data_IF_007652887785
#
_entry.id   IF_007652887785
#
_cell.length_a   1.000
_cell.length_b   1.000
_cell.length_c   1.000
_cell.angle_alpha   90.00
_cell.angle_beta   90.00
_cell.angle_gamma   90.00
#
_symmetry.space_group_name_H-M   'P 1'
#
loop_
_entity.id
_entity.type
_entity.pdbx_description
1 polymer ?
#
# COMPACT_ATOMS: atom_id res chain seq x y z
N UNK A 1 -13.00 13.83 5.18
CA UNK A 1 -13.28 12.64 4.13
C UNK A 1 -13.91 11.40 4.91
N UNK A 2 -12.68 11.13 6.11
CA UNK A 2 -13.22 9.66 6.49
C UNK A 2 -14.64 9.68 7.22
N UNK A 3 -15.29 10.33 7.69
CA UNK A 3 -16.91 10.06 8.51
C UNK A 3 -17.46 9.90 7.06
N UNK A 4 -17.91 10.92 6.06
CA UNK A 4 -18.37 10.33 4.68
C UNK A 4 -18.47 9.10 4.35
N UNK A 5 -17.31 8.86 3.69
CA UNK A 5 -17.04 7.81 2.94
C UNK A 5 -17.06 6.55 3.98
N UNK A 6 -17.24 6.19 5.13
CA UNK A 6 -18.32 5.38 6.02
C UNK A 6 -19.35 5.50 6.12
N UNK A 7 -20.27 6.35 5.90
CA UNK A 7 -21.24 6.67 5.92
C UNK A 7 -22.29 5.89 4.65
N UNK A 8 -21.32 6.36 3.56
CA UNK A 8 -21.79 6.18 2.51
C UNK A 8 -21.45 4.56 1.86
N UNK A 9 -20.47 4.30 2.72
CA UNK A 9 -20.27 2.63 2.37
C UNK A 9 -21.28 1.82 3.43
N UNK A 10 -21.58 2.01 4.26
CA UNK A 10 -22.68 1.36 5.08
C UNK A 10 -23.76 1.34 4.18
N UNK A 11 -23.94 2.78 3.92
CA UNK A 11 -25.69 2.46 2.52
C UNK A 11 -25.23 1.64 1.82
N UNK A 12 -24.12 1.57 0.69
CA UNK A 12 -23.74 1.31 -0.14
C UNK A 12 -23.92 -0.18 -0.14
N UNK A 13 -23.28 -0.91 1.36
CA UNK A 13 -23.37 -2.57 1.65
C UNK A 13 -24.68 -2.93 1.66
N UNK A 14 -25.72 -2.01 1.77
CA UNK A 14 -27.45 -2.62 2.18
C UNK A 14 -27.67 -2.66 0.87
N UNK A 15 -27.15 -2.79 -0.39
CA UNK A 15 -27.70 -2.74 -2.07
C UNK A 15 -27.01 -3.71 -2.97
N UNK A 16 -25.23 -3.53 -2.78
CA UNK A 16 -24.22 -3.84 -3.25
C UNK A 16 -23.28 -4.82 -2.64
N UNK A 17 -23.00 -6.20 -3.38
CA UNK A 17 -21.74 -7.09 -2.78
C UNK A 17 -20.28 -6.09 -2.34
N UNK A 18 -20.17 -6.33 -1.11
CA UNK A 18 -18.12 -6.03 -1.20
C UNK A 18 -17.68 -6.20 -1.99
N UNK A 19 -17.01 -6.73 -2.61
CA UNK A 19 -16.48 -6.89 -3.83
C UNK A 19 -17.01 -6.06 -5.27
N UNK A 20 -18.17 -5.47 -5.49
CA UNK A 20 -18.56 -4.33 -6.16
C UNK A 20 -18.20 -3.22 -5.55
N UNK A 21 -18.29 -2.81 -4.78
CA UNK A 21 -17.85 -1.38 -3.67
C UNK A 21 -16.22 -1.12 -3.61
N UNK A 22 -15.47 -2.29 -3.32
CA UNK A 22 -14.07 -2.27 -3.89
C UNK A 22 -13.24 -1.97 -5.33
N UNK A 23 -14.19 -3.05 -6.30
CA UNK A 23 -13.61 -3.43 -7.59
C UNK A 23 -13.88 -1.84 -8.20
N UNK A 24 -15.45 -1.94 -7.98
CA UNK A 24 -15.84 -0.27 -9.44
C UNK A 24 -15.89 0.87 -8.68
N UNK A 25 -16.07 1.04 -7.17
CA UNK A 25 -16.02 2.56 -6.38
C UNK A 25 -15.27 2.35 -5.98
N UNK A 26 -14.19 1.67 -5.45
CA UNK A 26 -13.30 2.27 -4.33
C UNK A 26 -11.81 2.66 -5.21
N UNK A 27 -11.32 1.22 -6.05
CA UNK A 27 -10.37 0.92 -6.86
C UNK A 27 -10.39 2.34 -8.28
N UNK A 28 -11.01 2.40 -8.66
CA UNK A 28 -11.26 3.68 -9.74
C UNK A 28 -10.93 5.05 -8.95
N UNK A 29 -11.93 5.48 -8.11
CA UNK A 29 -11.68 6.20 -7.39
C UNK A 29 -9.95 6.62 -6.76
N UNK A 30 -9.60 5.56 -5.87
CA UNK A 30 -8.30 5.72 -6.17
C UNK A 30 -7.18 5.85 -7.15
N UNK A 31 -7.62 4.63 -8.55
CA UNK A 31 -6.84 5.61 -9.62
C UNK A 31 -6.92 6.81 -10.06
N UNK A 32 -7.93 7.64 -10.32
CA UNK A 32 -8.38 8.79 -10.53
C UNK A 32 -7.32 9.65 -9.78
N UNK A 33 -7.48 9.59 -8.67
CA UNK A 33 -6.71 10.77 -7.58
C UNK A 33 -5.15 10.11 -7.68
N UNK A 34 -4.53 9.25 -7.67
CA UNK A 34 -3.25 8.92 -8.54
C UNK A 34 -2.86 9.40 -9.80
N UNK A 35 -3.91 9.64 -10.84
CA UNK A 35 -3.67 10.04 -12.25
C UNK A 35 -3.84 11.46 -11.86
N UNK A 36 -4.25 12.31 -10.70
CA UNK A 36 -4.51 13.93 -10.81
C UNK A 36 -3.26 14.17 -10.24
N UNK A 37 -3.01 13.47 -9.02
CA UNK A 37 -1.38 13.35 -8.36
C UNK A 37 0.05 13.55 -9.69
N UNK A 38 -0.13 13.09 -10.68
CA UNK A 38 0.93 12.78 -11.72
C UNK A 38 0.92 13.60 -12.77
N UNK A 39 -0.43 14.10 -13.00
CA UNK A 39 -0.73 15.60 -13.38
C UNK A 39 -0.01 16.67 -12.91
N UNK A 40 -0.18 16.84 -11.69
CA UNK A 40 0.02 18.13 -10.72
C UNK A 40 -1.16 19.07 -10.27
N UNK A 41 -2.06 18.10 -10.33
CA UNK A 41 -3.78 19.05 -10.35
C UNK A 41 -4.00 18.40 -9.28
N UNK A 42 -3.45 17.54 -8.07
CA UNK A 42 -3.45 17.04 -6.62
C UNK A 42 -2.36 17.02 -5.92
N UNK A 43 -1.92 17.78 -4.94
CA UNK A 43 -0.53 17.30 -4.07
C UNK A 43 -0.98 16.51 -2.85
N UNK A 44 0.41 15.96 -2.44
CA UNK A 44 0.83 14.78 -1.75
C UNK A 44 -0.58 15.16 -0.68
N UNK A 45 -0.92 15.96 0.38
CA UNK A 45 -1.87 16.06 1.30
C UNK A 45 -3.02 15.52 0.85
N UNK A 46 -3.48 16.30 -0.58
CA UNK A 46 -4.90 15.56 -0.81
C UNK A 46 -4.97 14.33 -0.91
N UNK A 47 -3.90 13.44 -2.10
CA UNK A 47 -3.72 11.91 -1.65
C UNK A 47 -3.89 11.33 -0.79
N UNK A 48 -2.77 11.65 0.59
CA UNK A 48 -3.20 10.84 1.85
C UNK A 48 -4.29 11.16 2.30
N UNK A 49 -5.24 12.32 2.32
CA UNK A 49 -6.00 12.21 2.42
C UNK A 49 -7.70 11.24 2.14
N UNK A 50 -7.26 11.24 0.69
CA UNK A 50 -8.00 10.41 -0.40
C UNK A 50 -8.05 9.08 0.18
N UNK A 51 -6.41 8.63 0.43
CA UNK A 51 -6.43 6.97 0.34
C UNK A 51 -6.57 6.82 2.04
N UNK A 52 -6.69 8.06 3.00
CA UNK A 52 -7.25 7.44 4.13
C UNK A 52 -8.86 7.61 4.33
N UNK A 53 -9.66 8.18 3.40
CA UNK A 53 -11.05 8.05 3.41
C UNK A 53 -11.34 6.52 2.63
N UNK A 54 -10.56 5.77 1.72
CA UNK A 54 -11.07 4.69 0.99
C UNK A 54 -10.11 3.68 2.24
N UNK A 55 -9.43 3.95 2.96
CA UNK A 55 -9.07 2.95 3.82
C UNK A 55 -9.75 3.18 4.81
N UNK A 56 -10.84 3.94 5.27
CA UNK A 56 -12.02 4.08 6.30
C UNK A 56 -13.14 3.22 5.73
N UNK A 57 -13.46 3.27 4.22
CA UNK A 57 -14.56 2.68 3.63
C UNK A 57 -13.97 0.59 3.85
N UNK A 58 -12.87 0.81 3.35
CA UNK A 58 -12.33 -0.75 3.64
C UNK A 58 -12.36 -1.34 4.77
N UNK A 59 -12.06 -0.74 5.69
CA UNK A 59 -12.42 -1.29 7.08
C UNK A 59 -13.65 -1.60 7.70
N UNK A 60 -14.57 -0.82 7.08
CA UNK A 60 -16.59 -1.33 7.13
C UNK A 60 -16.64 -2.55 6.36
N UNK A 61 -15.86 -2.64 4.73
CA UNK A 61 -16.22 -3.28 4.48
C UNK A 61 -15.66 -4.56 4.81
N UNK A 62 -14.62 -4.59 5.16
CA UNK A 62 -13.80 -5.90 6.31
C UNK A 62 -14.71 -6.01 7.36
N UNK A 63 -14.91 -5.01 7.94
CA UNK A 63 -16.02 -5.77 9.21
C UNK A 63 -17.47 -6.21 8.97
N UNK A 64 -17.59 -6.09 7.77
CA UNK A 64 -19.05 -6.63 7.52
C UNK A 64 -18.70 -7.97 6.60
N UNK A 65 -17.76 -8.36 6.35
CA UNK A 65 -17.40 -9.94 5.54
C UNK A 65 -16.95 -10.70 6.76
N UNK A 66 -16.31 -10.05 7.59
CA UNK A 66 -16.16 -10.73 9.07
C UNK A 66 -17.16 -11.52 9.77
N UNK A 67 -18.48 -10.37 9.58
CA UNK A 67 -19.61 -10.67 10.65
C UNK A 67 -20.57 -11.82 9.75
N UNK A 68 -19.92 -11.78 8.25
CA UNK A 68 -20.94 -12.67 6.84
C UNK A 68 -20.21 -14.16 7.26
N UNK A 69 -19.05 -14.51 7.91
CA UNK A 69 -18.11 -15.47 7.98
C UNK A 69 -17.43 -15.68 6.83
N UNK A 70 -17.38 -14.57 6.04
CA UNK A 70 -16.37 -14.59 4.60
C UNK A 70 -15.14 -13.84 4.66
N UNK A 71 -13.74 -14.22 4.74
CA UNK A 71 -12.43 -13.82 4.80
C UNK A 71 -12.16 -12.94 3.61
N UNK A 72 -11.73 -11.65 4.20
CA UNK A 72 -11.14 -10.44 3.03
C UNK A 72 -9.95 -11.06 2.89
N UNK A 73 -9.89 -11.82 1.28
CA UNK A 73 -8.60 -12.02 0.53
C UNK A 73 -7.74 -10.68 0.88
N UNK A 74 -7.10 -10.54 1.49
CA UNK A 74 -6.07 -9.39 1.40
C UNK A 74 -5.02 -8.77 0.21
N UNK A 75 -5.07 -8.19 -0.38
CA UNK A 75 -4.26 -7.15 -1.65
C UNK A 75 -2.91 -8.12 -1.78
N UNK A 76 -2.46 -8.97 -0.52
CA UNK A 76 -0.82 -9.22 -0.95
C UNK A 76 0.07 -8.84 0.35
N UNK A 77 0.89 -9.90 0.56
CA UNK A 77 1.90 -8.96 1.44
C UNK A 77 2.94 -8.21 0.60
N UNK A 78 3.56 -6.75 0.80
CA UNK A 78 4.64 -6.36 0.07
C UNK A 78 6.00 -6.04 1.56
N UNK A 79 7.19 -6.62 1.17
CA UNK A 79 8.47 -6.23 1.60
C UNK A 79 8.84 -4.73 1.09
N UNK A 80 9.10 -3.83 2.02
CA UNK A 80 9.29 -2.45 1.64
C UNK A 80 11.16 -2.22 2.54
N UNK A 81 11.69 -1.58 2.24
CA UNK A 81 12.85 -1.29 2.40
C UNK A 81 14.08 0.03 1.74
N UNK A 82 14.76 0.91 2.56
CA UNK A 82 15.46 1.44 2.18
C UNK A 82 17.26 0.66 2.35
N UNK A 83 17.65 0.76 0.82
CA UNK A 83 18.74 -0.23 0.80
C UNK A 83 19.77 -0.30 1.78
N UNK A 84 20.84 -0.90 1.51
CA UNK A 84 22.11 -0.95 2.75
C UNK A 84 22.52 0.58 1.80
N UNK A 85 23.31 1.45 3.02
CA UNK A 85 24.26 2.47 2.54
C UNK A 85 23.20 3.94 2.76
N UNK A 86 21.76 3.54 2.54
CA UNK A 86 20.95 4.78 2.22
C UNK A 86 19.72 4.90 3.25
N UNK A 87 19.95 6.38 3.85
CA UNK A 87 19.30 6.95 5.50
C UNK A 87 17.53 7.15 4.93
N UNK A 88 17.72 7.51 3.94
CA UNK A 88 16.38 7.98 3.57
C UNK A 88 15.15 7.06 3.12
N UNK A 89 14.38 7.65 3.87
CA UNK A 89 13.26 6.70 4.16
C UNK A 89 11.92 7.70 4.16
N UNK A 90 11.67 9.12 3.64
CA UNK A 90 10.50 9.65 3.81
C UNK A 90 9.80 9.21 2.51
N UNK A 91 10.07 9.12 1.23
CA UNK A 91 10.05 8.36 -0.27
C UNK A 91 9.11 6.67 0.34
N UNK A 92 9.97 6.23 0.71
CA UNK A 92 9.51 4.63 1.41
C UNK A 92 8.21 5.26 2.25
N UNK A 93 8.23 5.50 3.06
CA UNK A 93 6.87 5.69 4.54
C UNK A 93 5.70 6.39 3.46
N UNK A 94 5.42 7.10 2.75
CA UNK A 94 4.87 7.67 1.73
C UNK A 94 4.18 6.27 1.63
N UNK A 95 4.81 5.67 0.17
CA UNK A 95 4.74 4.33 -0.12
C UNK A 95 3.70 3.33 0.45
N UNK A 96 4.46 3.25 1.93
CA UNK A 96 4.25 2.32 2.95
C UNK A 96 2.31 2.86 3.30
N UNK A 97 2.66 3.95 3.37
CA UNK A 97 1.18 4.59 4.30
C UNK A 97 0.30 4.45 3.15
N UNK A 98 0.97 4.84 1.78
CA UNK A 98 -0.14 4.92 0.73
C UNK A 98 -0.89 2.68 0.77
N UNK A 99 -0.07 1.83 0.57
CA UNK A 99 -0.10 0.25 0.39
C UNK A 99 -0.94 0.25 1.36
N UNK A 100 -0.48 0.21 2.48
CA UNK A 100 -1.38 0.15 4.02
C UNK A 100 -2.81 0.41 3.54
N UNK A 101 -3.11 1.95 3.32
CA UNK A 101 -4.35 2.55 3.05
C UNK A 101 -5.49 1.69 1.34
N UNK A 102 -4.26 1.12 1.22
CA UNK A 102 -4.86 0.55 -0.27
C UNK A 102 -5.49 -1.32 0.43
N UNK A 103 -4.94 -1.12 1.43
CA UNK A 103 -5.25 -2.61 1.47
C UNK A 103 -4.13 -3.92 1.65
N UNK A 104 -3.09 -3.64 1.30
CA UNK A 104 -2.06 -4.03 1.45
C UNK A 104 -1.60 -4.42 2.90
N UNK A 105 -0.67 -5.54 2.97
CA UNK A 105 -0.27 -6.28 4.73
C UNK A 105 1.60 -5.65 3.77
N UNK A 106 1.65 -4.90 4.53
CA UNK A 106 3.46 -4.21 4.59
C UNK A 106 4.49 -5.10 5.52
N UNK A 107 5.44 -5.63 5.00
CA UNK A 107 6.41 -5.76 5.84
C UNK A 107 7.75 -4.26 6.04
N UNK A 108 7.83 -3.54 6.62
CA UNK A 108 8.87 -2.40 6.61
C UNK A 108 10.05 -2.49 7.56
N UNK A 109 11.27 -3.24 6.55
CA UNK A 109 12.20 -3.41 7.10
C UNK A 109 13.54 -2.28 7.85
N UNK A 110 12.60 -0.81 7.30
CA UNK A 110 13.28 0.36 7.60
C UNK A 110 14.19 0.21 6.77
N UNK A 111 15.59 1.50 7.10
CA UNK A 111 16.36 1.75 6.21
C UNK A 111 17.76 1.56 6.88
N UNK A 112 18.50 1.42 5.57
CA UNK A 112 19.83 0.90 5.56
C UNK A 112 20.18 -0.63 5.81
N UNK A 113 19.21 -1.35 4.78
CA UNK A 113 18.55 -2.16 5.24
C UNK A 113 19.98 -3.27 3.99
N UNK A 114 20.27 -4.28 4.79
CA UNK A 114 21.54 -5.22 4.24
C UNK A 114 20.60 -6.44 3.17
N UNK A 115 21.54 -6.21 1.91
CA UNK A 115 20.70 -7.37 1.10
C UNK A 115 20.40 -9.05 1.55
N UNK A 116 21.22 -9.71 2.75
CA UNK A 116 20.22 -10.43 3.03
C UNK A 116 19.11 -10.24 4.16
N UNK A 117 19.13 -9.57 4.41
CA UNK A 117 18.17 -9.07 5.40
C UNK A 117 16.92 -9.13 4.85
N UNK A 118 17.02 -8.10 3.80
CA UNK A 118 15.52 -8.17 2.39
C UNK A 118 15.25 -9.70 2.07
N UNK A 119 16.16 -9.90 1.32
CA UNK A 119 16.15 -11.07 0.76
C UNK A 119 15.49 -12.62 1.59
N UNK A 120 15.80 -12.61 3.12
CA UNK A 120 15.68 -13.30 3.78
C UNK A 120 14.13 -13.18 4.24
N UNK A 121 13.51 -11.38 4.72
CA UNK A 121 12.22 -11.33 4.89
C UNK A 121 11.17 -11.18 3.58
N UNK A 122 11.79 -11.31 2.69
CA UNK A 122 10.86 -11.93 1.07
C UNK A 122 10.56 -13.07 1.37
N UNK A 123 11.49 -13.82 1.30
CA UNK A 123 11.43 -15.72 1.65
C UNK A 123 10.15 -16.27 2.45
N UNK A 124 10.79 -15.16 4.13
CA UNK A 124 10.22 -15.69 5.13
C UNK A 124 8.71 -15.23 5.44
N UNK A 125 8.18 -14.21 4.70
CA UNK A 125 6.80 -13.78 4.41
C UNK A 125 6.22 -14.41 2.96
N UNK A 126 6.92 -14.70 2.26
CA UNK A 126 6.48 -15.36 1.19
C UNK A 126 6.31 -14.29 0.20
N UNK A 127 6.34 -13.22 0.31
CA UNK A 127 6.31 -11.78 -0.39
C UNK A 127 6.49 -11.73 -1.61
N UNK A 128 4.87 -11.75 -2.52
CA UNK A 128 4.94 -11.80 -4.19
C UNK A 128 5.84 -10.45 -4.70
N UNK A 129 5.60 -9.07 -3.96
CA UNK A 129 6.36 -8.70 -4.17
C UNK A 129 7.65 -7.17 -2.78
N UNK A 130 8.74 -7.10 -3.67
CA UNK A 130 9.49 -6.21 -3.01
C UNK A 130 9.68 -4.46 -3.71
N UNK A 131 9.70 -3.32 -2.25
CA UNK A 131 9.78 -1.89 -2.83
C UNK A 131 10.93 -1.98 -2.43
N UNK A 132 11.77 -1.17 -2.99
CA UNK A 132 13.24 -1.28 -2.60
C UNK A 132 13.26 0.38 -2.63
N UNK A 133 14.42 1.48 -1.67
CA UNK A 133 14.24 2.98 -1.94
C UNK A 133 15.60 2.79 -1.94
N UNK A 134 16.30 4.07 -2.60
CA UNK A 134 17.28 4.61 -2.67
C UNK A 134 17.38 6.11 -3.05
N UNK A 135 17.77 6.99 -2.72
CA UNK A 135 17.60 8.22 -2.86
C UNK A 135 19.43 8.90 -3.64
N UNK A 136 20.84 8.09 -3.10
CA UNK A 136 21.68 8.47 -3.69
C UNK A 136 21.95 7.63 -4.86
N UNK A 137 22.88 8.35 -6.05
CA UNK A 137 23.63 7.29 -7.17
C UNK A 137 24.56 6.43 -6.64
N UNK A 138 25.15 6.56 -5.41
CA UNK A 138 25.96 5.76 -4.85
C UNK A 138 24.83 4.37 -4.13
N UNK A 139 23.88 4.14 -4.07
CA UNK A 139 23.08 3.38 -3.11
C UNK A 139 22.43 2.73 -4.45
N UNK A 140 22.27 2.92 -5.70
CA UNK A 140 21.62 2.36 -6.55
C UNK A 140 21.91 0.63 -6.85
N UNK A 141 23.75 0.90 -6.95
CA UNK A 141 24.34 -0.58 -6.75
C UNK A 141 23.72 -1.67 -5.60
N UNK A 142 23.34 -1.13 -4.41
CA UNK A 142 22.78 -2.04 -3.49
C UNK A 142 21.18 -2.39 -3.61
N UNK A 143 20.54 -1.90 -4.46
CA UNK A 143 19.38 -2.35 -5.42
C UNK A 143 19.70 -3.24 -6.08
N UNK A 144 20.60 -3.38 -7.15
CA UNK A 144 21.03 -3.93 -8.22
C UNK A 144 21.36 -5.61 -7.75
N UNK A 145 22.32 -5.55 -6.48
CA UNK A 145 22.74 -6.68 -5.70
C UNK A 145 21.64 -7.17 -5.53
N UNK A 146 20.53 -6.54 -4.51
CA UNK A 146 19.67 -7.17 -3.98
C UNK A 146 18.54 -7.89 -5.23
N UNK A 147 18.16 -7.18 -6.57
CA UNK A 147 17.05 -7.53 -7.26
C UNK A 147 18.24 -8.80 -7.75
N UNK A 148 19.20 -9.16 -8.08
CA UNK A 148 20.44 -10.20 -8.07
C UNK A 148 19.81 -11.65 -7.32
N UNK A 149 20.09 -11.39 -6.24
CA UNK A 149 19.65 -12.21 -5.55
C UNK A 149 18.34 -12.65 -4.84
N UNK A 150 17.38 -12.14 -5.59
CA UNK A 150 15.74 -12.07 -5.54
C UNK A 150 15.23 -13.55 -6.90
N UNK A 151 16.10 -12.92 -7.76
CA UNK A 151 16.06 -13.63 -9.55
C UNK A 151 16.24 -15.04 -8.99
#
# INVERSE_FOLDING_TARGET
>A
LKVPAVTATKAQLQVQDPDCIINNVLIPALDEIGTRFEEGTLFLPQLLQSAGAAQAAFDVIRAALSTSGRQSSGKGTIVLAAVKGDIHDIGKNIVKTLLENYGYDIIDLGRDVPVNEIVRAVREHAAPLVGLSALMTTTLTSMEETTQCLA
#
